data_IF_150456397543
#
_entry.id   IF_150456397543
#
_cell.length_a   1.000
_cell.length_b   1.000
_cell.length_c   1.000
_cell.angle_alpha   90.00
_cell.angle_beta   90.00
_cell.angle_gamma   90.00
#
_symmetry.space_group_name_H-M   'P 1'
#
loop_
_entity.id
_entity.type
_entity.pdbx_description
1 polymer ?
#
# COMPACT_ATOMS: atom_id res chain seq x y z
N UNK A 1 12.24 10.15 9.47
CA UNK A 1 10.70 10.95 8.27
C UNK A 1 9.58 10.06 8.82
N UNK A 2 8.47 10.62 8.32
CA UNK A 2 7.52 9.81 8.55
C UNK A 2 6.44 9.71 7.47
N UNK A 3 5.81 9.09 7.19
CA UNK A 3 4.68 8.60 5.98
C UNK A 3 3.91 9.78 5.71
N UNK A 4 3.28 10.91 6.75
CA UNK A 4 2.37 11.67 5.98
C UNK A 4 3.95 12.35 5.39
N UNK A 5 5.02 12.64 5.66
CA UNK A 5 6.08 13.89 5.04
C UNK A 5 6.14 13.11 3.78
N UNK A 6 6.44 11.58 3.41
CA UNK A 6 6.39 11.45 1.82
C UNK A 6 4.67 11.96 1.33
N UNK A 7 4.02 11.43 1.79
CA UNK A 7 2.81 11.95 1.04
C UNK A 7 2.50 13.63 0.96
N UNK A 8 2.89 14.37 1.62
CA UNK A 8 2.78 15.58 1.11
C UNK A 8 4.04 16.13 0.49
N UNK A 9 4.80 15.33 -0.29
CA UNK A 9 5.79 15.06 -0.94
C UNK A 9 5.16 15.43 -2.71
N UNK A 10 4.43 14.48 -2.54
CA UNK A 10 3.41 13.78 -3.65
C UNK A 10 1.97 13.80 -4.05
N UNK A 11 1.32 14.46 -3.32
CA UNK A 11 -0.17 14.95 -2.91
C UNK A 11 -0.41 16.55 -2.52
N UNK A 12 0.89 16.97 -1.73
CA UNK A 12 0.49 18.11 -1.56
C UNK A 12 -0.22 18.67 0.25
N UNK A 13 -1.20 19.16 0.53
CA UNK A 13 -2.11 19.21 1.51
C UNK A 13 -3.05 18.12 1.65
N UNK A 14 -3.52 17.71 2.30
CA UNK A 14 -4.50 16.31 2.34
C UNK A 14 -5.36 16.84 3.95
N UNK A 15 -6.68 16.17 3.97
CA UNK A 15 -6.98 15.48 5.53
C UNK A 15 -6.70 14.36 5.31
N UNK A 16 -6.66 14.01 6.98
CA UNK A 16 -6.23 12.50 7.50
C UNK A 16 -7.47 12.24 8.11
N UNK A 17 -7.20 10.94 7.98
CA UNK A 17 -8.87 10.33 8.15
C UNK A 17 -8.20 8.83 8.52
N UNK A 18 -8.24 8.93 9.64
CA UNK A 18 -8.03 7.26 10.54
C UNK A 18 -8.69 6.36 9.99
N UNK A 19 -8.37 5.55 10.02
CA UNK A 19 -8.70 4.37 9.83
C UNK A 19 -9.27 3.20 11.10
N UNK A 20 -10.44 2.47 11.53
CA UNK A 20 -10.42 1.51 12.39
C UNK A 20 -9.62 0.57 12.68
N UNK A 21 -8.75 -0.38 11.28
CA UNK A 21 -8.04 -1.05 10.97
C UNK A 21 -6.69 -1.30 10.50
N UNK A 22 -6.23 -2.18 10.94
CA UNK A 22 -4.66 -2.11 10.16
C UNK A 22 -4.02 -1.03 11.07
N UNK A 23 -4.35 -0.51 12.27
CA UNK A 23 -3.35 0.31 13.14
C UNK A 23 -1.66 0.14 13.24
N UNK A 24 -1.51 -1.07 13.34
CA UNK A 24 -0.19 -1.77 13.24
C UNK A 24 0.60 -1.40 12.25
N UNK A 25 0.00 -1.40 10.93
CA UNK A 25 0.76 -0.80 9.54
C UNK A 25 0.66 1.12 8.96
N UNK A 26 0.33 1.96 10.20
CA UNK A 26 -0.20 3.50 10.18
C UNK A 26 -0.93 2.98 8.87
N UNK A 27 -2.57 2.61 9.25
CA UNK A 27 -3.63 2.63 8.14
C UNK A 27 -4.24 3.81 8.33
N UNK A 28 -4.23 5.38 7.17
CA UNK A 28 -4.57 6.34 7.07
C UNK A 28 -5.23 6.26 5.65
N UNK A 29 -6.13 6.93 5.90
CA UNK A 29 -7.02 7.50 4.25
C UNK A 29 -5.95 9.16 4.27
N UNK A 30 -6.12 9.49 3.11
CA UNK A 30 -5.40 10.96 2.81
C UNK A 30 -6.61 11.60 1.81
N UNK A 31 -7.25 12.60 1.63
CA UNK A 31 -7.99 13.33 1.16
C UNK A 31 -6.95 14.27 0.34
N UNK A 32 -6.42 14.43 -0.83
CA UNK A 32 -5.98 15.64 -1.32
C UNK A 32 -6.59 17.15 -1.55
N UNK A 33 -6.24 17.76 -1.22
CA UNK A 33 -7.26 19.14 -1.55
C UNK A 33 -7.98 19.59 -3.05
N UNK A 34 -6.91 18.91 -3.86
CA UNK A 34 -7.41 19.02 -5.15
C UNK A 34 -7.64 17.87 -6.20
N UNK A 35 -8.33 16.77 -4.96
CA UNK A 35 -9.37 15.18 -5.09
C UNK A 35 -10.57 15.41 -4.69
N UNK A 36 -11.02 14.82 -5.57
CA UNK A 36 -12.57 14.40 -4.82
C UNK A 36 -11.90 12.93 -3.99
N UNK A 37 -11.65 12.02 -4.92
CA UNK A 37 -11.52 10.76 -3.70
C UNK A 37 -10.38 10.62 -2.91
N UNK A 38 -10.69 9.70 -1.63
CA UNK A 38 -9.29 9.28 -1.06
C UNK A 38 -8.68 8.35 -1.44
N UNK A 39 -6.89 8.37 -0.81
CA UNK A 39 -6.55 7.14 -0.96
C UNK A 39 -5.86 6.82 0.15
N UNK A 40 -5.99 5.45 -0.05
CA UNK A 40 -5.75 4.69 1.40
C UNK A 40 -3.90 4.14 1.61
N UNK A 41 -3.87 4.07 2.34
CA UNK A 41 -2.40 4.16 3.07
C UNK A 41 -1.81 3.32 3.54
N UNK A 42 -0.40 2.44 3.66
CA UNK A 42 -0.03 1.94 4.42
C UNK A 42 1.37 1.65 4.58
N UNK A 43 2.17 1.98 5.95
CA UNK A 43 3.50 1.98 5.79
C UNK A 43 3.85 0.17 5.96
N UNK A 44 4.59 -0.23 4.78
CA UNK A 44 4.58 -1.93 5.09
C UNK A 44 6.36 -2.13 5.83
N UNK A 45 6.40 -3.11 6.34
CA UNK A 45 7.28 -3.74 7.41
C UNK A 45 7.76 -4.52 7.03
N UNK A 46 9.40 -4.39 7.13
CA UNK A 46 10.25 -5.51 6.95
C UNK A 46 10.16 -6.54 7.68
N UNK A 47 10.32 -8.06 7.43
CA UNK A 47 9.93 -9.06 8.18
C UNK A 47 11.42 -9.75 8.29
N UNK A 48 11.61 -10.49 9.12
CA UNK A 48 13.40 -11.40 9.37
C UNK A 48 13.32 -12.28 8.75
N UNK A 49 12.79 -13.01 8.32
CA UNK A 49 12.38 -14.42 7.27
C UNK A 49 12.58 -14.58 6.22
N UNK A 50 11.77 -12.93 5.42
CA UNK A 50 11.52 -12.98 4.05
C UNK A 50 11.90 -11.56 3.49
N UNK A 51 12.46 -11.98 2.68
CA UNK A 51 12.58 -10.67 1.70
C UNK A 51 11.15 -9.63 1.19
N UNK A 52 11.34 -8.29 1.22
CA UNK A 52 10.61 -7.49 0.74
C UNK A 52 9.64 -7.08 2.13
N UNK A 53 8.90 -6.03 2.07
CA UNK A 53 7.75 -5.61 2.99
C UNK A 53 6.36 -6.14 3.42
N UNK A 54 6.07 -6.24 4.35
CA UNK A 54 4.84 -6.95 4.28
C UNK A 54 3.59 -5.93 4.91
N UNK A 55 2.49 -5.95 4.24
CA UNK A 55 1.27 -4.76 5.19
C UNK A 55 0.25 -5.43 4.89
N UNK A 56 -1.49 -5.23 5.23
CA UNK A 56 -2.15 -6.06 5.20
C UNK A 56 -3.14 -4.38 4.88
N UNK A 57 -4.48 -4.98 4.09
CA UNK A 57 -5.65 -4.37 3.95
C UNK A 57 -7.12 -4.96 3.65
N UNK A 58 -7.38 -4.91 5.46
CA UNK A 58 -8.66 -5.83 5.24
C UNK A 58 -9.69 -4.92 6.36
N UNK A 59 -10.73 -5.21 6.59
CA UNK A 59 -11.92 -4.56 7.19
C UNK A 59 -12.17 -6.18 7.92
N UNK A 60 -13.62 -5.91 8.94
CA UNK A 60 -14.47 -6.73 9.20
C UNK A 60 -15.41 -6.95 8.44
N UNK A 61 -16.70 -7.60 8.17
CA UNK A 61 -17.84 -7.81 8.05
C UNK A 61 -18.84 -7.30 8.92
N UNK A 62 -19.78 -7.70 9.01
CA UNK A 62 -21.34 -7.62 9.77
C UNK A 62 -20.50 -8.88 10.48
N UNK A 63 -20.40 -10.01 10.44
CA UNK A 63 -20.37 -10.96 11.30
C UNK A 63 -18.92 -10.72 12.05
N UNK A 64 -18.30 -9.86 11.90
CA UNK A 64 -16.56 -9.44 12.46
C UNK A 64 -15.00 -10.55 12.31
N UNK A 65 -15.81 -10.89 11.23
CA UNK A 65 -14.75 -11.99 9.79
C UNK A 65 -14.15 -10.91 9.60
N UNK A 66 -12.80 -10.93 9.10
CA UNK A 66 -11.80 -10.54 8.58
C UNK A 66 -12.08 -10.86 6.87
N UNK A 67 -12.32 -9.37 6.05
CA UNK A 67 -12.50 -9.74 4.54
C UNK A 67 -11.71 -8.74 3.70
N UNK A 68 -11.06 -8.94 2.57
CA UNK A 68 -10.70 -8.24 1.51
C UNK A 68 -11.31 -6.86 1.69
N UNK A 69 -10.98 -5.50 1.14
CA UNK A 69 -11.12 -4.53 0.39
C UNK A 69 -12.11 -5.29 -0.53
N UNK A 70 -13.28 -3.76 -1.13
CA UNK A 70 -13.71 -3.89 -2.21
C UNK A 70 -13.35 -2.97 -3.09
N UNK A 71 -13.81 -2.53 -3.94
CA UNK A 71 -13.36 -1.09 -4.77
C UNK A 71 -14.28 -0.36 -4.08
N UNK A 72 -15.42 -0.12 -3.93
CA UNK A 72 -15.84 0.94 -2.87
C UNK A 72 -15.38 1.48 -1.75
N UNK A 73 -14.66 -0.08 -1.06
CA UNK A 73 -13.57 0.52 0.16
C UNK A 73 -12.08 1.83 -0.39
N UNK A 74 -11.88 1.22 -1.74
CA UNK A 74 -10.35 1.57 -1.86
C UNK A 74 -10.47 3.41 -1.70
N UNK A 75 -10.88 3.56 -2.21
CA UNK A 75 -10.81 5.04 -2.86
C UNK A 75 -10.17 5.12 -4.08
N UNK A 76 -9.25 5.92 -4.96
CA UNK A 76 -8.50 5.77 -6.01
C UNK A 76 -7.43 5.11 -6.25
N UNK A 77 -6.48 4.78 -5.16
CA UNK A 77 -5.01 4.23 -5.14
C UNK A 77 -5.16 3.65 -3.87
N UNK A 78 -4.43 2.32 -3.65
CA UNK A 78 -3.66 1.54 -2.71
C UNK A 78 -1.97 2.62 -2.75
N UNK A 79 -1.89 3.05 -1.51
CA UNK A 79 -0.63 3.50 -1.20
C UNK A 79 0.29 3.07 -0.62
N UNK A 80 1.12 1.94 -1.00
CA UNK A 80 2.33 1.45 0.26
C UNK A 80 3.46 2.08 0.72
N UNK A 81 3.89 2.71 1.50
CA UNK A 81 4.67 3.17 2.41
C UNK A 81 6.00 2.26 2.43
N UNK A 82 6.99 2.65 1.96
CA UNK A 82 8.48 1.49 3.06
C UNK A 82 9.35 2.37 3.14
N UNK A 83 9.99 2.83 4.49
CA UNK A 83 10.74 3.23 5.51
C UNK A 83 11.67 2.40 5.91
N UNK A 84 12.89 2.59 5.26
CA UNK A 84 13.94 0.91 6.15
C UNK A 84 15.25 1.43 6.13
N UNK A 85 15.86 2.77 7.07
CA UNK A 85 16.70 3.64 6.89
C UNK A 85 16.66 4.58 6.07
N UNK A 86 18.10 4.31 4.75
CA UNK A 86 18.50 5.22 4.45
C UNK A 86 17.29 4.39 2.86
N UNK A 87 16.59 3.57 3.10
CA UNK A 87 15.86 3.04 1.71
C UNK A 87 14.18 3.17 2.05
N UNK A 88 14.29 4.43 1.16
CA UNK A 88 12.63 4.97 0.88
C UNK A 88 11.92 5.15 -0.07
N UNK A 89 10.70 4.40 -0.18
CA UNK A 89 9.92 4.66 -1.52
C UNK A 89 8.66 4.27 -1.27
N UNK A 90 7.79 4.64 -2.28
CA UNK A 90 6.22 4.94 -2.33
C UNK A 90 5.79 3.87 -3.67
N UNK A 91 4.86 2.97 -2.96
CA UNK A 91 4.34 2.55 -4.48
C UNK A 91 2.71 3.01 -4.30
N UNK A 92 2.70 3.40 -5.52
CA UNK A 92 1.09 4.11 -5.76
C UNK A 92 0.33 3.82 -6.76
N UNK A 93 -0.71 2.61 -6.05
CA UNK A 93 -1.19 1.99 -7.29
C UNK A 93 -2.85 2.04 -7.41
N UNK A 94 -3.22 2.03 -8.97
CA UNK A 94 -4.40 2.67 -9.22
C UNK A 94 -5.34 1.41 -9.04
N UNK A 95 -6.61 1.79 -8.88
CA UNK A 95 -7.48 0.94 -8.25
C UNK A 95 -7.85 -0.23 -9.52
N UNK A 96 -7.62 0.13 -10.91
CA UNK A 96 -7.70 -0.80 -11.75
C UNK A 96 -6.58 -2.01 -11.74
N UNK A 97 -5.61 -1.34 -11.07
CA UNK A 97 -4.68 -2.08 -11.15
C UNK A 97 -4.31 -3.27 -9.50
N UNK A 98 -5.08 -2.56 -8.84
CA UNK A 98 -5.73 -3.53 -7.71
C UNK A 98 -6.95 -4.82 -7.88
N UNK A 99 -7.67 -4.13 -8.88
CA UNK A 99 -8.78 -5.21 -9.14
C UNK A 99 -7.69 -6.34 -10.15
N UNK A 100 -6.93 -5.62 -11.11
CA UNK A 100 -6.80 -6.85 -11.63
C UNK A 100 -5.42 -7.95 -11.52
N UNK A 101 -4.62 -7.52 -9.98
CA UNK A 101 -3.70 -8.38 -9.66
C UNK A 101 -4.41 -9.05 -8.47
N UNK A 102 -6.15 -8.81 -8.58
CA UNK A 102 -6.62 -9.48 -7.29
C UNK A 102 -6.74 -9.11 -5.95
N UNK A 103 -5.92 -7.75 -5.47
CA UNK A 103 -6.05 -7.00 -4.63
C UNK A 103 -6.87 -7.08 -3.28
N UNK A 104 -8.13 -6.20 -4.30
CA UNK A 104 -9.60 -5.88 -4.23
C UNK A 104 -10.38 -7.27 -4.13
N UNK A 105 -11.49 -7.25 -3.72
CA UNK A 105 -12.55 -8.13 -3.86
C UNK A 105 -13.58 -7.36 -4.59
N UNK A 106 -13.96 -8.85 -5.58
CA UNK A 106 -15.24 -7.99 -6.72
C UNK A 106 -16.05 -9.11 -6.64
N UNK A 107 -17.65 -8.85 -7.44
CA UNK A 107 -18.67 -10.06 -7.37
C UNK A 107 -17.76 -11.62 -7.52
N UNK A 108 -17.14 -11.55 -9.01
CA UNK A 108 -16.51 -13.10 -9.27
C UNK A 108 -15.18 -13.40 -8.70
N UNK A 109 -14.25 -12.76 -7.93
CA UNK A 109 -12.70 -12.44 -7.46
C UNK A 109 -12.89 -12.50 -5.97
N UNK A 110 -12.40 -13.46 -4.70
CA UNK A 110 -11.80 -13.12 -3.32
C UNK A 110 -10.73 -12.17 -3.52
N UNK A 111 -10.75 -11.14 -2.97
CA UNK A 111 -9.56 -10.23 -3.13
C UNK A 111 -8.43 -10.95 -2.22
N UNK A 112 -6.95 -10.10 -1.86
CA UNK A 112 -5.95 -10.68 -0.26
C UNK A 112 -6.62 -9.68 0.49
N UNK A 113 -6.51 -9.98 1.65
CA UNK A 113 -6.00 -9.04 2.71
C UNK A 113 -4.62 -8.52 3.30
N UNK A 114 -3.81 -9.06 2.84
CA UNK A 114 -1.94 -9.05 2.93
C UNK A 114 -1.43 -9.34 2.05
N UNK A 115 0.08 -8.57 1.61
CA UNK A 115 1.15 -8.66 0.40
C UNK A 115 2.40 -8.28 0.83
N UNK A 116 3.29 -8.90 0.04
CA UNK A 116 4.62 -8.47 0.06
C UNK A 116 4.76 -7.34 -1.23
N UNK A 117 5.49 -6.73 -0.95
CA UNK A 117 5.53 -5.18 -1.79
C UNK A 117 7.27 -5.36 -1.98
N UNK A 118 7.61 -5.46 -3.36
CA UNK A 118 9.20 -5.45 -3.57
C UNK A 118 10.12 -4.12 -4.05
N UNK A 119 10.57 -3.45 -3.43
CA UNK A 119 11.44 -2.03 -3.74
C UNK A 119 12.12 -2.69 -5.20
N UNK A 120 12.84 -1.93 -5.54
CA UNK A 120 14.07 -2.00 -6.44
C UNK A 120 15.53 -2.63 -5.87
N UNK A 121 15.61 -2.17 -4.65
CA UNK A 121 16.42 -2.57 -4.11
C UNK A 121 16.54 -3.93 -3.28
N UNK A 122 15.04 -4.78 -3.41
CA UNK A 122 15.27 -6.59 -3.55
C UNK A 122 15.53 -6.96 -4.19
N UNK A 123 17.33 -7.60 -4.26
CA UNK A 123 17.47 -8.10 -5.08
C UNK A 123 17.26 -9.59 -5.21
N UNK A 124 17.57 -10.30 -3.82
CA UNK A 124 17.24 -12.02 -3.48
C UNK A 124 16.40 -12.19 -3.45
N UNK A 125 15.20 -12.19 -4.81
CA UNK A 125 13.97 -12.36 -4.34
C UNK A 125 14.31 -13.77 -5.49
N UNK A 126 12.81 -15.16 -4.45
CA UNK A 126 12.32 -16.02 -5.34
C UNK A 126 11.31 -16.14 -6.73
N UNK A 127 11.41 -16.78 -7.74
CA UNK A 127 10.71 -16.41 -8.81
C UNK A 127 9.41 -15.86 -8.79
N UNK A 128 8.55 -16.41 -7.77
CA UNK A 128 6.91 -15.64 -7.60
C UNK A 128 7.16 -14.18 -6.72
N UNK A 129 7.97 -13.92 -6.19
CA UNK A 129 8.75 -12.79 -5.54
C UNK A 129 8.77 -11.54 -6.73
N UNK A 130 10.44 -12.41 -7.23
CA UNK A 130 10.05 -11.54 -8.91
C UNK A 130 9.50 -11.35 -10.06
N UNK A 131 8.40 -12.14 -10.58
CA UNK A 131 7.03 -12.02 -10.92
C UNK A 131 6.20 -10.70 -10.32
N UNK A 132 5.89 -10.54 -8.94
CA UNK A 132 5.62 -9.48 -8.53
C UNK A 132 6.04 -8.27 -8.36
N UNK A 133 7.35 -8.31 -8.00
CA UNK A 133 8.18 -7.24 -7.98
C UNK A 133 8.02 -6.62 -9.52
N UNK A 134 8.51 -7.44 -10.72
CA UNK A 134 8.31 -6.85 -11.88
C UNK A 134 7.21 -5.54 -12.37
N UNK A 135 5.61 -6.01 -11.81
CA UNK A 135 4.73 -4.95 -11.68
C UNK A 135 4.66 -4.25 -10.73
N UNK A 136 5.30 -4.59 -9.78
CA UNK A 136 5.04 -3.69 -8.40
C UNK A 136 5.88 -2.38 -9.14
N UNK A 137 7.29 -2.12 -9.78
CA UNK A 137 8.32 -1.42 -10.03
C UNK A 137 7.69 -0.34 -10.89
N UNK A 138 6.43 -1.13 -11.55
CA UNK A 138 5.70 0.23 -12.65
C UNK A 138 4.55 1.29 -12.00
N UNK A 139 4.82 0.78 -10.69
CA UNK A 139 4.39 2.00 -9.62
C UNK A 139 5.26 2.53 -8.49
N UNK A 140 6.42 2.16 -8.58
CA UNK A 140 7.27 2.80 -7.31
C UNK A 140 8.17 3.47 -8.30
N UNK A 141 8.17 4.52 -6.89
CA UNK A 141 9.00 5.64 -6.78
C UNK A 141 10.19 5.82 -5.69
N UNK A 142 11.46 6.00 -5.90
CA UNK A 142 12.03 5.27 -5.03
C UNK A 142 12.30 7.38 -4.16
N UNK A 143 11.98 6.73 -2.94
CA UNK A 143 12.50 8.38 -2.61
C UNK A 143 13.74 8.40 -1.96
N UNK A 144 14.82 9.72 -2.23
CA UNK A 144 16.03 9.63 -1.70
C UNK A 144 16.10 10.79 -0.72
N UNK A 145 17.00 10.27 0.15
CA UNK A 145 16.97 11.63 1.76
C UNK A 145 17.90 12.55 1.29
N UNK A 146 17.47 13.47 0.76
CA UNK A 146 18.94 14.09 0.98
C UNK A 146 19.41 14.64 2.50
N UNK A 147 20.54 14.44 2.35
CA UNK A 147 21.42 14.66 3.61
C UNK A 147 21.33 16.56 4.44
#
# INVERSE_FOLDING_TARGET
MKMTDILHRYYGDFDLINERWNENYESILIKPKDDQEYKRCRLAKKTPKKEGYFTVFWKKDQDNKNISYTDEDLGDELLIVVIDGCHCGLFMIPKEVTISKKILSTKDCKGKMAMRFYPSWCTNLNKTARATQKWQLDYFQKIELEE
#
